data_IF_493008215513
#
_entry.id   IF_493008215513
#
_cell.length_a   1.000
_cell.length_b   1.000
_cell.length_c   1.000
_cell.angle_alpha   90.00
_cell.angle_beta   90.00
_cell.angle_gamma   90.00
#
_symmetry.space_group_name_H-M   'P 1'
#
loop_
_entity.id
_entity.type
_entity.pdbx_description
1 polymer ?
#
# COMPACT_ATOMS: atom_id res chain seq x y z
N UNK A 1 -9.14 10.35 -8.22
CA UNK A 1 -7.82 11.37 -8.81
C UNK A 1 -6.92 10.84 -9.82
N UNK A 2 -6.42 11.14 -10.69
CA UNK A 2 -5.85 10.45 -12.15
C UNK A 2 -4.31 11.38 -11.92
N UNK A 3 -3.67 10.36 -12.60
CA UNK A 3 -2.08 11.10 -12.90
C UNK A 3 -0.83 10.15 -13.56
N UNK A 4 0.40 10.40 -14.27
CA UNK A 4 0.54 10.09 -15.01
C UNK A 4 2.31 10.49 -14.86
N UNK A 5 2.80 9.19 -14.78
CA UNK A 5 4.53 9.85 -14.28
C UNK A 5 5.74 9.18 -15.05
N UNK A 6 6.72 9.74 -15.23
CA UNK A 6 7.95 8.67 -16.04
C UNK A 6 9.12 8.75 -15.29
N UNK A 7 8.98 9.63 -14.27
CA UNK A 7 10.32 9.46 -13.23
C UNK A 7 9.66 9.01 -11.55
N UNK A 8 10.86 8.52 -10.96
CA UNK A 8 10.42 8.45 -9.51
C UNK A 8 10.16 9.69 -8.73
N UNK A 9 10.64 10.86 -9.17
CA UNK A 9 10.54 11.88 -8.42
C UNK A 9 9.11 12.91 -7.92
N UNK A 10 8.55 12.30 -9.39
CA UNK A 10 7.15 12.22 -9.51
C UNK A 10 6.07 11.75 -8.96
N UNK A 11 6.62 10.95 -8.00
CA UNK A 11 5.67 10.17 -6.85
C UNK A 11 5.59 11.14 -6.02
N UNK A 12 6.31 12.10 -5.36
CA UNK A 12 6.33 12.70 -4.56
C UNK A 12 4.49 13.71 -4.13
N UNK A 13 4.56 14.26 -5.16
CA UNK A 13 3.38 15.22 -5.04
C UNK A 13 2.03 14.26 -4.89
N UNK A 14 2.27 13.06 -5.45
CA UNK A 14 1.17 12.08 -5.75
C UNK A 14 0.86 11.34 -4.19
N UNK A 15 1.88 11.22 -3.38
CA UNK A 15 2.06 10.51 -2.41
C UNK A 15 1.33 11.46 -1.45
N UNK A 16 2.19 13.04 -1.19
CA UNK A 16 1.69 13.89 -0.37
C UNK A 16 0.05 14.45 -0.22
N UNK A 17 -0.43 14.21 -1.42
CA UNK A 17 -1.79 14.92 -1.69
C UNK A 17 -2.64 13.50 -1.28
N UNK A 18 -2.28 12.29 -1.63
CA UNK A 18 -3.19 10.68 -1.10
C UNK A 18 -3.02 11.37 0.37
N UNK A 19 -2.05 11.69 1.27
CA UNK A 19 -1.76 11.29 2.84
C UNK A 19 -2.90 12.54 2.99
N UNK A 20 -2.49 14.04 2.60
CA UNK A 20 -3.82 14.73 2.61
C UNK A 20 -5.48 14.69 2.34
N UNK A 21 -5.63 14.20 1.23
CA UNK A 21 -6.93 13.66 1.26
C UNK A 21 -7.85 12.22 1.41
N UNK A 22 -7.00 11.10 1.94
CA UNK A 22 -7.09 10.09 2.08
C UNK A 22 -8.60 9.59 3.34
N UNK A 23 -9.25 8.96 2.73
CA UNK A 23 -10.64 9.17 4.06
C UNK A 23 -10.54 7.59 4.89
N UNK A 24 -10.04 6.99 3.94
CA UNK A 24 -9.59 5.29 4.92
C UNK A 24 -8.60 5.46 5.52
N UNK A 25 -7.93 4.30 6.26
CA UNK A 25 -6.77 4.05 6.78
C UNK A 25 -6.22 2.94 5.96
N UNK A 26 -6.95 2.57 5.21
CA UNK A 26 -6.53 0.95 4.42
C UNK A 26 -6.67 1.83 2.66
N UNK A 27 -5.40 1.26 2.51
CA UNK A 27 -5.00 1.55 0.75
C UNK A 27 -4.46 0.03 -0.13
N UNK A 28 -5.35 -0.01 -1.17
CA UNK A 28 -4.88 -1.25 -1.44
C UNK A 28 -4.44 -0.75 -2.75
N UNK A 29 -2.86 -1.62 -3.22
CA UNK A 29 -1.81 -0.72 -4.07
C UNK A 29 -2.35 -2.52 -5.20
N UNK A 30 -3.12 -1.54 -6.61
CA UNK A 30 -3.26 -2.52 -7.79
C UNK A 30 -1.97 -2.44 -8.66
N UNK A 31 -1.97 -3.48 -9.63
CA UNK A 31 -0.69 -2.86 -10.87
C UNK A 31 0.17 -4.23 -10.72
N UNK A 32 0.19 -4.68 -11.70
CA UNK A 32 1.50 -6.12 -12.33
C UNK A 32 2.99 -5.83 -11.73
N UNK A 33 3.44 -7.14 -11.39
CA UNK A 33 4.67 -7.16 -11.01
C UNK A 33 5.66 -5.93 -11.42
N UNK A 34 6.39 -5.29 -10.68
CA UNK A 34 6.92 -4.38 -11.37
C UNK A 34 6.40 -2.82 -11.49
N UNK A 35 5.17 -2.82 -11.66
CA UNK A 35 4.24 -1.48 -11.51
C UNK A 35 4.68 -0.61 -10.15
N UNK A 36 5.28 -0.48 -9.83
CA UNK A 36 6.10 0.42 -8.81
C UNK A 36 5.39 0.53 -7.06
N UNK A 37 4.04 -0.33 -7.14
CA UNK A 37 3.84 -0.61 -5.66
C UNK A 37 4.53 -0.63 -4.59
N UNK A 38 5.59 -1.45 -4.50
CA UNK A 38 7.03 -0.61 -3.68
C UNK A 38 7.45 0.74 -3.59
N UNK A 39 7.67 1.18 -4.51
CA UNK A 39 8.29 2.52 -4.83
C UNK A 39 7.32 3.44 -4.38
N UNK A 40 6.02 3.37 -4.73
CA UNK A 40 4.91 4.37 -4.39
C UNK A 40 4.76 4.19 -2.54
N UNK A 41 5.27 3.06 -1.72
CA UNK A 41 5.31 2.70 -0.19
C UNK A 41 6.28 3.27 0.15
N UNK A 42 7.46 3.45 -0.50
CA UNK A 42 8.89 4.03 0.04
C UNK A 42 8.41 5.45 -0.18
N UNK A 43 8.17 6.06 -0.61
CA UNK A 43 7.54 7.56 -1.20
C UNK A 43 6.99 8.31 -0.34
N UNK A 44 5.85 6.78 0.31
CA UNK A 44 4.94 7.38 1.29
C UNK A 44 5.38 7.48 2.52
N UNK A 45 5.78 6.25 2.87
CA UNK A 45 6.69 6.32 4.21
C UNK A 45 7.93 7.72 4.38
N UNK A 46 8.43 7.92 3.22
CA UNK A 46 9.59 8.82 3.56
C UNK A 46 8.80 9.66 3.88
N UNK A 47 7.59 10.13 3.48
CA UNK A 47 6.57 11.74 3.70
C UNK A 47 5.96 11.65 5.14
N UNK A 48 6.22 10.30 5.62
CA UNK A 48 5.80 10.14 6.71
C UNK A 48 6.77 9.95 8.17
N UNK A 49 8.17 10.61 7.44
CA UNK A 49 9.04 10.70 8.85
C UNK A 49 9.58 9.17 8.77
N UNK A 50 9.25 7.93 8.20
CA UNK A 50 9.68 6.76 8.50
C UNK A 50 11.08 6.44 9.52
N UNK A 51 11.38 5.66 10.23
CA UNK A 51 12.71 5.86 10.92
C UNK A 51 13.62 5.06 9.98
N UNK A 52 13.13 3.89 9.70
CA UNK A 52 13.66 2.62 8.81
C UNK A 52 13.91 3.23 7.69
N UNK A 53 14.51 2.37 6.98
CA UNK A 53 14.83 2.05 5.29
C UNK A 53 13.30 1.23 5.25
N UNK A 54 13.27 1.81 4.32
CA UNK A 54 11.63 1.16 3.35
C UNK A 54 12.20 -0.29 2.56
N UNK A 55 11.51 -1.54 2.77
CA UNK A 55 11.74 -2.25 1.77
C UNK A 55 10.68 -2.85 1.58
N UNK A 56 10.16 -3.86 0.50
CA UNK A 56 9.32 -4.59 0.60
C UNK A 56 9.34 -5.97 0.93
N UNK A 57 8.11 -5.89 2.08
CA UNK A 57 7.86 -7.30 2.53
C UNK A 57 7.78 -8.50 2.16
N UNK A 58 9.10 -8.97 1.23
CA UNK A 58 9.01 -9.97 0.46
C UNK A 58 9.11 -11.19 1.01
N UNK A 59 10.13 -11.32 2.14
CA UNK A 59 10.24 -12.58 2.86
C UNK A 59 9.14 -12.39 4.39
N UNK A 60 8.76 -11.30 4.62
CA UNK A 60 7.91 -10.92 5.77
C UNK A 60 6.24 -11.25 6.20
N UNK A 61 5.88 -11.01 4.78
CA UNK A 61 4.28 -11.03 4.79
C UNK A 61 3.59 -9.57 5.17
N UNK A 62 4.08 -9.24 6.05
CA UNK A 62 4.36 -7.78 6.39
C UNK A 62 5.51 -7.15 7.25
N UNK A 63 5.49 -5.73 6.55
CA UNK A 63 6.52 -5.19 7.46
C UNK A 63 5.80 -3.76 8.04
N UNK A 64 6.28 -3.78 9.75
CA UNK A 64 5.55 -2.53 10.20
C UNK A 64 6.56 -1.24 10.69
N UNK A 65 6.26 0.02 10.39
CA UNK A 65 7.36 1.13 10.34
C UNK A 65 6.60 2.55 11.27
N UNK A 66 7.63 2.74 12.71
CA UNK A 66 7.28 3.62 12.86
C UNK A 66 7.55 4.74 12.14
N UNK A 67 6.34 5.61 12.42
CA UNK A 67 6.13 6.98 12.12
C UNK A 67 5.89 8.45 12.77
N UNK A 68 6.09 9.35 12.63
CA UNK A 68 5.82 10.66 13.29
C UNK A 68 4.23 10.64 13.77
N UNK A 69 3.82 9.82 12.59
CA UNK A 69 2.11 9.90 12.69
C UNK A 69 1.30 8.50 12.98
N UNK A 70 2.04 7.44 13.80
CA UNK A 70 2.15 6.42 14.10
C UNK A 70 2.25 5.39 13.27
N UNK A 71 1.82 4.46 14.01
CA UNK A 71 2.72 2.89 13.17
C UNK A 71 1.96 2.67 11.33
N UNK A 72 2.61 2.40 10.60
CA UNK A 72 2.37 1.96 9.24
C UNK A 72 2.56 0.64 8.77
N UNK A 73 1.64 -0.42 7.83
CA UNK A 73 1.78 -1.31 8.32
C UNK A 73 1.78 -1.82 6.71
N UNK A 74 2.90 -2.02 6.28
CA UNK A 74 3.01 -3.05 4.51
C UNK A 74 2.24 -4.68 4.19
N UNK A 75 1.34 -4.68 4.16
CA UNK A 75 1.34 -6.36 3.65
C UNK A 75 1.92 -6.75 1.77
N UNK A 76 2.30 -7.77 1.56
CA UNK A 76 2.16 -8.23 0.32
C UNK A 76 1.61 -9.48 0.31
N UNK A 77 0.26 -9.48 -0.30
CA UNK A 77 -0.08 -11.00 0.44
C UNK A 77 0.30 -12.07 -1.34
N UNK A 78 0.52 -11.44 -1.83
CA UNK A 78 1.16 -12.34 -3.52
C UNK A 78 1.67 -13.81 -2.66
N UNK A 79 2.26 -13.83 -1.50
CA UNK A 79 2.83 -15.00 -1.57
C UNK A 79 2.11 -16.07 -0.19
N UNK A 80 0.94 -15.70 -0.34
CA UNK A 80 -0.29 -16.74 0.67
C UNK A 80 -1.09 -16.56 -0.04
N UNK A 81 -0.92 -18.42 0.56
CA UNK A 81 -2.07 -19.98 -0.15
C UNK A 81 -2.94 -19.46 -0.11
N UNK A 82 -3.87 -19.45 1.24
CA UNK A 82 -5.07 -19.35 1.49
C UNK A 82 -5.26 -18.19 2.70
N UNK A 83 -6.51 -18.01 2.81
CA UNK A 83 -7.30 -16.28 3.95
C UNK A 83 -6.54 -16.86 5.05
N UNK A 84 -6.47 -18.67 5.45
CA UNK A 84 -6.25 -19.34 7.08
C UNK A 84 -5.00 -18.54 7.13
N UNK A 85 -3.88 -18.78 6.74
CA UNK A 85 -2.71 -17.85 6.80
C UNK A 85 -2.89 -16.30 6.83
N UNK A 86 -3.47 -15.67 6.46
CA UNK A 86 -3.77 -14.52 6.51
C UNK A 86 -4.42 -14.12 8.26
N UNK A 87 -5.36 -14.89 8.25
CA UNK A 87 -5.50 -14.70 9.48
C UNK A 87 -5.00 -15.17 10.72
N UNK A 88 -4.34 -16.28 10.44
CA UNK A 88 -3.19 -16.55 11.43
C UNK A 88 -1.91 -15.76 11.95
N UNK A 89 -1.98 -14.73 10.94
CA UNK A 89 -1.11 -13.84 10.69
C UNK A 89 -1.48 -12.38 12.02
N UNK A 90 -3.13 -12.60 12.16
CA UNK A 90 -3.52 -11.09 12.93
C UNK A 90 -4.00 -10.13 11.75
N UNK A 91 -4.30 -10.49 10.45
CA UNK A 91 -4.79 -9.05 10.09
C UNK A 91 -5.77 -8.09 10.44
N UNK A 92 -6.50 -8.75 10.80
CA UNK A 92 -7.70 -8.10 10.86
C UNK A 92 -7.76 -7.06 12.35
N UNK A 93 -6.83 -7.38 12.98
CA UNK A 93 -6.19 -6.29 14.37
C UNK A 93 -5.65 -5.26 13.47
N UNK A 94 -4.46 -5.61 12.56
CA UNK A 94 -3.75 -4.67 11.82
C UNK A 94 -5.17 -3.73 11.21
N UNK A 95 -6.13 -4.46 10.52
CA UNK A 95 -7.13 -3.67 9.83
C UNK A 95 -8.22 -2.50 10.65
N UNK A 96 -8.49 -3.45 11.99
CA UNK A 96 -9.07 -2.86 12.84
C UNK A 96 -7.95 -1.38 13.88
N UNK A 97 -6.69 -1.50 14.04
CA UNK A 97 -6.03 -0.53 14.46
C UNK A 97 -5.94 1.08 14.49
N UNK A 98 -7.12 0.82 13.13
CA UNK A 98 -6.90 3.07 12.65
C UNK A 98 -5.68 3.39 12.37
N UNK A 99 -4.54 2.84 12.47
CA UNK A 99 -3.27 2.75 11.48
C UNK A 99 -3.34 2.54 9.97
N UNK A 100 -2.61 3.62 9.38
CA UNK A 100 -2.36 3.00 8.28
C UNK A 100 -1.65 1.88 7.56
N UNK A 101 -2.81 1.31 6.92
CA UNK A 101 -2.50 -0.21 6.03
C UNK A 101 -2.09 -0.11 4.46
N UNK A 102 -0.55 -0.61 4.27
CA UNK A 102 -0.68 0.05 2.65
C UNK A 102 -1.02 -2.13 2.41
N UNK A 103 -1.66 -2.03 1.24
CA UNK A 103 -2.09 -3.71 1.29
C UNK A 103 -1.68 -4.11 -0.97
N UNK A 104 -0.57 -4.53 -0.99
CA UNK A 104 -0.32 -5.23 -1.96
C UNK A 104 -1.05 -6.69 -2.48
N UNK A 105 -1.57 -6.67 -3.04
CA UNK A 105 -2.29 -7.77 -4.12
C UNK A 105 -3.68 -8.42 -2.82
N UNK A 106 -3.99 -7.25 -2.81
CA UNK A 106 -5.12 -7.35 -1.68
C UNK A 106 -6.92 -8.28 -2.76
N UNK A 107 -6.33 -8.07 -3.96
CA UNK A 107 -7.41 -8.69 -4.89
C UNK A 107 -7.38 -10.45 -4.46
N UNK A 108 -6.09 -11.08 -4.07
CA UNK A 108 -5.94 -12.30 -3.96
C UNK A 108 -7.24 -13.12 -2.37
N UNK A 109 -7.94 -12.12 -1.89
CA UNK A 109 -8.06 -12.31 -0.72
C UNK A 109 -9.23 -11.29 -0.58
N UNK A 110 -10.25 -11.10 -1.48
CA UNK A 110 -11.34 -9.80 -1.19
C UNK A 110 -11.92 -10.31 -0.61
N UNK A 111 -12.51 -11.50 0.45
CA UNK A 111 -13.26 -11.77 1.54
C UNK A 111 -12.59 -11.48 2.89
N UNK A 112 -11.08 -10.95 2.83
CA UNK A 112 -10.47 -10.20 3.94
C UNK A 112 -10.92 -8.73 4.45
N UNK A 113 -10.95 -8.00 3.18
CA UNK A 113 -11.95 -6.87 3.40
C UNK A 113 -13.16 -6.18 3.37
N UNK A 114 -14.06 -7.56 3.74
CA UNK A 114 -15.80 -6.86 3.45
C UNK A 114 -15.65 -6.64 4.68
N UNK A 115 -16.61 -5.18 4.74
CA UNK A 115 -17.14 -4.68 6.06
C UNK A 115 -15.65 -3.34 6.23
N UNK A 116 -14.69 -3.75 5.66
CA UNK A 116 -13.63 -2.64 5.53
C UNK A 116 -13.81 -1.67 4.95
N UNK A 117 -13.87 -0.67 4.82
CA UNK A 117 -13.49 1.10 4.05
C UNK A 117 -12.22 1.17 3.68
N UNK A 118 -11.72 1.11 2.64
CA UNK A 118 -10.64 1.45 1.86
C UNK A 118 -10.42 2.21 0.58
N UNK A 119 -8.95 2.55 0.11
CA UNK A 119 -8.95 3.26 -0.93
C UNK A 119 -7.79 2.46 -1.91
N UNK A 120 -8.63 2.43 -3.00
CA UNK A 120 -7.89 1.84 -4.48
C UNK A 120 -6.67 2.56 -4.63
N UNK A 121 -4.94 2.46 -5.37
CA UNK A 121 -3.99 3.15 -5.59
C UNK A 121 -3.91 1.82 -7.04
N UNK A 122 -4.65 2.06 -8.08
CA UNK A 122 -4.18 1.25 -8.97
C UNK A 122 -3.04 1.86 -10.11
N UNK A 123 -2.03 1.05 -10.24
CA UNK A 123 -0.99 1.74 -11.33
C UNK A 123 -0.52 1.11 -12.47
N UNK A 124 -0.98 1.40 -13.67
CA UNK A 124 -0.81 0.39 -14.78
C UNK A 124 0.45 0.69 -15.81
N UNK A 125 1.38 0.48 -16.15
CA UNK A 125 2.37 0.59 -17.04
C UNK A 125 2.24 0.48 -18.72
N UNK A 126 1.86 1.70 -19.15
CA UNK A 126 1.57 1.82 -20.97
C UNK A 126 3.20 2.42 -21.48
N UNK A 127 3.44 2.02 -22.21
CA UNK A 127 5.09 2.47 -23.22
C UNK A 127 5.59 3.51 -22.48
N UNK A 128 5.94 2.63 -21.24
CA UNK A 128 7.01 3.47 -20.01
C UNK A 128 6.80 4.67 -19.51
N UNK A 129 5.38 4.99 -19.24
CA UNK A 129 4.78 5.60 -18.69
C UNK A 129 3.99 5.00 -17.33
N UNK A 130 3.73 5.50 -16.03
CA UNK A 130 3.08 5.20 -15.18
C UNK A 130 1.70 5.48 -15.20
N UNK A 131 0.49 5.18 -15.32
CA UNK A 131 -0.73 5.66 -15.07
C UNK A 131 -1.50 5.16 -14.04
N UNK A 132 -1.70 6.24 -12.88
CA UNK A 132 -1.95 6.33 -11.42
C UNK A 132 -3.74 6.67 -11.31
N UNK A 133 -4.32 5.65 -10.94
CA UNK A 133 -5.84 5.85 -10.77
C UNK A 133 -6.16 5.91 -9.17
N UNK A 134 -6.11 6.97 -8.32
CA UNK A 134 -7.01 6.84 -6.80
C UNK A 134 -8.10 6.68 -6.63
N UNK A 135 -9.01 6.31 -5.81
CA UNK A 135 -10.54 6.02 -5.60
C UNK A 135 -10.85 5.80 -4.47
#
# INVERSE_FOLDING_TARGET
MTWSITTLEEWNPIAKWILENKKHAVIQLKGEMGAGKTSFTAVLLQKMNAKDEVSSPTYAIVNEYDTERGSVYHFDLYRLKDISELEALGFYEYLDSGNLCIIEWAELFPEAFEGTDYHTLEIVEINGKRNISFS
#
